data_IF_764780081256
#
_entry.id   IF_764780081256
#
_cell.length_a   1.000
_cell.length_b   1.000
_cell.length_c   1.000
_cell.angle_alpha   90.00
_cell.angle_beta   90.00
_cell.angle_gamma   90.00
#
_symmetry.space_group_name_H-M   'P 1'
#
loop_
_entity.id
_entity.type
_entity.pdbx_description
1 polymer ?
#
# COMPACT_ATOMS: atom_id res chain seq x y z
N UNK A 1 7.57 7.10 -9.41
CA UNK A 1 6.45 7.33 -8.47
C UNK A 1 6.31 5.87 -7.75
N UNK A 2 4.95 5.19 -8.96
CA UNK A 2 4.45 4.04 -7.72
C UNK A 2 5.46 3.00 -7.47
N UNK A 3 6.62 2.46 -8.29
CA UNK A 3 7.55 1.76 -7.98
C UNK A 3 8.05 2.43 -6.87
N UNK A 4 8.72 3.30 -6.38
CA UNK A 4 9.17 3.60 -5.24
C UNK A 4 8.57 3.89 -3.97
N UNK A 5 7.10 4.23 -4.40
CA UNK A 5 6.46 4.06 -3.05
C UNK A 5 6.38 2.99 -2.38
N UNK A 6 5.81 1.96 -3.87
CA UNK A 6 5.82 0.28 -3.38
C UNK A 6 6.57 -0.54 -2.10
N UNK A 7 7.78 0.51 -2.09
CA UNK A 7 9.27 -0.48 -1.35
C UNK A 7 8.39 -0.26 -0.23
N UNK A 8 7.61 0.73 0.45
CA UNK A 8 7.18 1.46 1.59
C UNK A 8 5.64 0.82 1.48
N UNK A 9 5.04 -0.09 0.81
CA UNK A 9 3.54 -0.77 1.20
C UNK A 9 4.16 -1.84 2.25
N UNK A 10 3.53 -1.73 3.52
CA UNK A 10 2.70 -2.39 4.76
C UNK A 10 2.60 -3.77 4.33
N UNK A 11 1.65 -4.10 3.31
CA UNK A 11 1.61 -5.45 3.24
C UNK A 11 2.61 -6.29 2.81
N UNK A 12 4.34 -5.78 2.44
CA UNK A 12 5.10 -6.03 2.54
C UNK A 12 5.72 -7.12 3.58
N UNK A 13 5.43 -6.34 5.19
CA UNK A 13 5.79 -6.52 6.19
C UNK A 13 4.94 -6.97 7.14
N UNK A 14 3.21 -7.42 6.30
CA UNK A 14 1.98 -8.35 6.79
C UNK A 14 2.67 -9.83 6.45
N UNK A 15 2.55 -9.87 4.84
CA UNK A 15 3.26 -10.90 3.96
C UNK A 15 4.14 -12.09 4.24
N UNK A 16 5.61 -11.43 4.85
CA UNK A 16 6.68 -11.22 5.72
C UNK A 16 5.90 -12.32 6.77
N UNK A 17 5.48 -11.41 8.18
CA UNK A 17 5.03 -11.82 9.49
C UNK A 17 4.51 -12.90 9.18
N UNK A 18 3.07 -12.89 8.29
CA UNK A 18 2.48 -14.35 8.70
C UNK A 18 2.88 -14.88 8.06
N UNK A 19 3.67 -15.63 7.00
CA UNK A 19 4.78 -16.46 6.80
C UNK A 19 5.06 -17.16 7.97
N UNK A 20 6.06 -16.46 8.70
CA UNK A 20 6.82 -16.19 9.78
C UNK A 20 5.66 -16.79 10.71
N UNK A 21 4.77 -16.70 11.33
CA UNK A 21 3.83 -17.08 12.10
C UNK A 21 3.03 -18.23 11.47
N UNK A 22 2.62 -18.59 10.38
CA UNK A 22 2.15 -19.64 9.58
C UNK A 22 2.84 -20.59 10.07
N UNK A 23 4.89 -20.53 9.84
CA UNK A 23 5.81 -21.94 10.04
C UNK A 23 5.84 -21.94 11.46
N UNK A 24 5.92 -21.14 12.10
CA UNK A 24 6.55 -20.97 13.44
C UNK A 24 5.09 -21.86 14.30
N UNK A 25 4.02 -21.90 14.19
CA UNK A 25 2.51 -22.63 14.54
C UNK A 25 2.29 -24.04 13.91
N UNK A 26 2.77 -24.38 12.57
CA UNK A 26 2.09 -25.47 12.04
C UNK A 26 3.23 -26.21 11.25
N UNK A 27 4.68 -25.57 11.34
CA UNK A 27 5.64 -26.19 10.64
C UNK A 27 6.00 -26.17 9.00
N UNK A 28 6.87 -25.85 8.75
CA UNK A 28 7.62 -25.76 7.22
C UNK A 28 6.61 -26.50 6.24
N UNK A 29 6.19 -26.14 5.34
CA UNK A 29 4.97 -26.98 3.81
C UNK A 29 3.46 -27.32 4.44
N UNK A 30 3.52 -26.93 5.42
CA UNK A 30 2.14 -27.39 6.50
C UNK A 30 1.53 -26.99 5.40
N UNK A 31 0.14 -27.33 5.41
CA UNK A 31 -1.39 -27.14 4.74
C UNK A 31 -2.19 -27.02 5.64
N UNK A 32 -3.00 -26.31 6.39
CA UNK A 32 -4.44 -26.37 7.12
C UNK A 32 -5.50 -25.57 6.62
N UNK A 33 -6.35 -25.64 7.44
CA UNK A 33 -7.62 -25.39 7.23
C UNK A 33 -7.55 -23.34 7.43
N UNK A 34 -7.63 -23.05 6.20
CA UNK A 34 -7.83 -21.65 6.17
C UNK A 34 -9.08 -20.86 7.35
N UNK A 35 -10.48 -21.39 7.48
CA UNK A 35 -11.03 -20.91 8.38
C UNK A 35 -10.94 -21.23 9.97
N UNK A 36 -10.70 -22.21 10.03
CA UNK A 36 -10.48 -23.05 11.26
C UNK A 36 -9.05 -21.78 12.09
N UNK A 37 -7.79 -21.35 11.09
CA UNK A 37 -6.99 -20.68 11.53
C UNK A 37 -6.66 -19.35 11.25
N UNK A 38 -7.57 -18.56 10.73
CA UNK A 38 -7.60 -17.13 10.25
C UNK A 38 -7.45 -16.38 11.37
N UNK A 39 -8.64 -16.61 12.03
CA UNK A 39 -8.58 -15.54 13.02
C UNK A 39 -7.27 -15.57 14.31
N UNK A 40 -6.60 -16.32 14.35
CA UNK A 40 -5.10 -16.52 15.16
C UNK A 40 -4.39 -15.77 14.06
N UNK A 41 -4.22 -16.43 12.96
CA UNK A 41 -3.29 -15.83 12.11
C UNK A 41 -3.03 -14.29 11.76
N UNK A 42 -4.15 -13.86 11.20
CA UNK A 42 -4.50 -12.66 11.55
C UNK A 42 -3.91 -11.50 12.45
N UNK A 43 -4.96 -11.96 14.37
CA UNK A 43 -4.38 -11.16 15.14
C UNK A 43 -3.07 -11.20 15.16
N UNK A 44 -2.40 -12.66 15.66
CA UNK A 44 -0.92 -12.74 16.14
C UNK A 44 0.14 -12.35 15.01
N UNK A 45 -0.19 -12.14 13.69
CA UNK A 45 0.39 -11.32 12.23
C UNK A 45 -0.18 -9.52 13.01
N UNK A 46 -0.84 -9.05 13.11
CA UNK A 46 -0.55 -8.16 13.41
C UNK A 46 -0.46 -7.15 14.55
N UNK A 47 -0.39 -8.51 16.13
CA UNK A 47 0.65 -8.31 17.14
C UNK A 47 1.63 -7.79 17.15
N UNK A 48 2.71 -9.02 16.34
CA UNK A 48 3.84 -8.51 15.54
C UNK A 48 4.18 -7.94 14.81
N UNK A 49 3.18 -7.42 13.56
CA UNK A 49 3.47 -5.74 13.06
C UNK A 49 3.44 -4.44 13.50
N UNK A 50 2.87 -4.40 14.69
CA UNK A 50 2.41 -3.13 15.35
C UNK A 50 3.43 -3.17 16.66
N UNK A 51 4.73 -4.09 16.64
CA UNK A 51 5.99 -4.29 17.41
C UNK A 51 6.98 -4.24 16.55
N UNK A 52 6.46 -3.83 15.19
CA UNK A 52 7.87 -3.16 14.10
C UNK A 52 8.72 -2.28 14.63
N UNK A 53 9.96 -2.23 15.06
CA UNK A 53 10.61 -1.16 15.21
C UNK A 53 10.32 -0.10 13.74
N UNK A 54 10.05 1.30 14.31
CA UNK A 54 10.13 2.04 13.11
C UNK A 54 11.22 2.91 11.56
N UNK A 55 12.22 2.89 12.47
CA UNK A 55 14.04 2.71 11.88
C UNK A 55 14.62 2.06 12.26
N UNK A 56 14.23 0.99 12.74
CA UNK A 56 15.67 -0.11 12.77
C UNK A 56 15.55 -1.33 12.06
N UNK A 57 16.16 -2.74 11.39
CA UNK A 57 15.54 -3.79 11.00
C UNK A 57 15.01 -4.72 12.11
N UNK A 58 14.06 -5.41 11.92
CA UNK A 58 13.14 -5.80 12.77
C UNK A 58 13.53 -7.22 13.60
N UNK A 59 15.37 -7.77 12.60
CA UNK A 59 15.64 -8.91 13.82
C UNK A 59 14.90 -10.21 13.90
N UNK A 60 15.12 -11.01 14.81
CA UNK A 60 14.31 -11.81 15.42
C UNK A 60 12.61 -11.63 15.07
N UNK A 61 12.01 -10.43 14.85
CA UNK A 61 10.78 -10.29 14.60
C UNK A 61 10.14 -10.80 13.04
N UNK A 62 11.37 -10.96 12.54
CA UNK A 62 11.39 -11.31 10.59
C UNK A 62 11.52 -12.64 10.85
N UNK A 63 11.32 -12.73 8.97
CA UNK A 63 11.67 -13.97 8.32
C UNK A 63 13.19 -14.64 8.91
N UNK A 64 13.57 -15.70 8.50
CA UNK A 64 14.49 -16.34 8.80
C UNK A 64 15.76 -15.72 7.61
N UNK A 65 15.24 -15.59 6.42
CA UNK A 65 15.90 -15.10 5.51
C UNK A 65 16.59 -13.66 5.73
N UNK A 66 16.30 -12.88 6.52
CA UNK A 66 16.61 -11.51 7.27
C UNK A 66 16.29 -10.60 5.61
N UNK A 67 14.79 -10.61 4.64
CA UNK A 67 14.44 -10.16 4.06
C UNK A 67 13.90 -8.80 4.56
N UNK A 68 13.13 -9.51 5.31
CA UNK A 68 12.39 -7.81 5.90
C UNK A 68 13.63 -7.01 6.69
N UNK A 69 14.68 -7.46 7.01
CA UNK A 69 15.89 -6.17 7.15
C UNK A 69 16.34 -5.63 6.33
N UNK A 70 16.23 -5.98 5.25
CA UNK A 70 16.70 -5.86 3.89
C UNK A 70 15.73 -4.79 3.46
N UNK A 71 14.87 -5.18 3.66
CA UNK A 71 13.63 -4.69 3.44
C UNK A 71 13.83 -2.91 4.11
N UNK A 72 13.93 -3.22 5.51
CA UNK A 72 14.00 -1.82 6.42
C UNK A 72 15.48 -0.83 5.81
N UNK A 73 16.72 -1.75 5.08
CA UNK A 73 18.00 -1.20 5.25
C UNK A 73 17.72 -0.30 3.88
N UNK A 74 16.79 -0.84 3.16
CA UNK A 74 16.51 -0.39 1.79
C UNK A 74 15.24 1.26 2.03
N UNK A 75 14.32 0.16 2.79
CA UNK A 75 13.57 2.21 2.78
C UNK A 75 14.23 3.57 4.00
N UNK A 76 15.36 2.64 4.88
CA UNK A 76 16.06 4.16 5.04
C UNK A 76 16.48 4.33 4.41
N UNK A 77 17.83 3.54 3.45
CA UNK A 77 18.53 4.49 2.60
C UNK A 77 17.64 5.61 1.76
N UNK A 78 16.16 5.21 0.92
CA UNK A 78 15.65 6.06 0.22
C UNK A 78 15.29 6.76 1.16
N UNK A 79 14.59 6.97 2.52
CA UNK A 79 14.58 8.12 3.15
C UNK A 79 15.42 9.03 3.14
N UNK A 80 16.88 8.62 3.94
CA UNK A 80 18.17 9.23 4.10
C UNK A 80 18.31 10.23 2.69
N UNK A 81 18.62 9.62 1.24
CA UNK A 81 18.26 9.87 0.40
C UNK A 81 17.25 10.89 -0.46
N UNK A 82 16.35 10.49 -0.04
CA UNK A 82 15.30 12.04 -0.24
C UNK A 82 14.96 13.07 1.06
N UNK A 83 15.50 12.74 2.46
CA UNK A 83 15.83 13.97 2.68
C UNK A 83 17.00 14.71 2.43
N UNK A 84 18.37 14.22 2.21
CA UNK A 84 19.26 14.95 1.26
C UNK A 84 18.86 15.69 0.26
N UNK A 85 18.04 15.12 -0.68
CA UNK A 85 17.65 15.85 -1.97
C UNK A 85 16.94 17.30 -1.25
N UNK A 86 15.77 17.02 -0.13
CA UNK A 86 14.76 17.46 0.29
C UNK A 86 15.45 19.37 0.64
N UNK A 87 16.63 18.80 2.02
CA UNK A 87 17.26 19.63 2.72
C UNK A 87 18.06 20.75 1.13
N UNK A 88 18.56 20.17 0.21
CA UNK A 88 19.27 20.63 -0.76
C UNK A 88 18.52 21.62 -1.28
N UNK A 89 17.00 21.48 -1.63
CA UNK A 89 16.19 22.00 -2.81
C UNK A 89 15.64 22.74 -1.64
N UNK A 90 15.67 22.51 -0.01
CA UNK A 90 15.23 23.86 0.69
C UNK A 90 16.19 24.90 1.06
N UNK A 91 17.56 24.78 0.63
CA UNK A 91 18.03 25.76 1.16
C UNK A 91 18.80 26.56 -0.19
N UNK A 92 18.08 26.14 -1.93
CA UNK A 92 17.52 26.79 -2.61
C UNK A 92 16.61 27.48 -3.17
N UNK A 93 15.48 27.25 -2.35
CA UNK A 93 13.97 27.66 -2.93
C UNK A 93 13.02 26.27 -3.70
N UNK A 94 14.05 25.75 -4.14
CA UNK A 94 13.68 25.20 -5.08
C UNK A 94 12.71 23.88 -5.17
N UNK A 95 12.53 23.08 -5.99
CA UNK A 95 11.71 21.34 -5.89
C UNK A 95 12.81 20.74 -6.14
N UNK A 96 12.55 19.26 -5.56
CA UNK A 96 13.40 17.99 -5.40
C UNK A 96 12.51 17.37 -7.01
N UNK A 97 13.44 17.27 -7.69
CA UNK A 97 13.16 16.91 -9.09
C UNK A 97 13.88 15.39 -9.49
N UNK A 98 13.45 14.59 -9.52
CA UNK A 98 14.48 12.74 -9.88
C UNK A 98 13.61 12.39 -10.70
N UNK A 99 15.08 11.86 -11.73
CA UNK A 99 13.95 11.10 -12.59
C UNK A 99 13.35 9.90 -12.40
N UNK A 100 12.70 9.16 -13.84
CA UNK A 100 11.89 7.97 -13.66
C UNK A 100 13.32 7.16 -13.24
N UNK A 101 14.20 7.04 -13.35
CA UNK A 101 15.61 6.10 -13.53
C UNK A 101 16.09 6.16 -12.32
N UNK A 102 16.53 7.51 -11.75
CA UNK A 102 17.59 7.81 -10.54
C UNK A 102 15.70 6.93 -9.66
N UNK A 103 14.29 7.84 -9.49
CA UNK A 103 13.84 6.42 -8.88
C UNK A 103 13.81 5.27 -8.24
N UNK A 104 13.86 4.80 -9.90
CA UNK A 104 13.89 2.90 -10.01
C UNK A 104 15.26 2.24 -9.36
N UNK A 105 16.59 3.04 -9.70
CA UNK A 105 17.99 2.43 -8.95
C UNK A 105 18.03 2.48 -7.59
N UNK A 106 17.09 3.36 -7.10
CA UNK A 106 16.98 3.32 -5.78
C UNK A 106 15.76 1.89 -4.98
N UNK A 107 15.09 1.43 -5.90
CA UNK A 107 14.19 0.42 -5.54
C UNK A 107 14.81 -1.01 -6.03
N UNK A 108 16.24 -1.06 -6.78
CA UNK A 108 16.75 -1.92 -7.40
C UNK A 108 17.63 -3.42 -6.48
N UNK A 109 17.59 -2.71 -4.82
CA UNK A 109 17.73 -3.10 -3.81
C UNK A 109 16.30 -3.96 -3.04
N UNK A 110 15.10 -4.32 -3.95
CA UNK A 110 14.29 -4.86 -3.10
C UNK A 110 14.31 -6.14 -2.99
N UNK A 111 14.09 -7.23 -1.79
CA UNK A 111 14.28 -8.30 -1.75
C UNK A 111 13.38 -9.30 -2.53
N UNK A 112 13.75 -10.31 -3.56
CA UNK A 112 12.47 -11.27 -4.44
C UNK A 112 11.37 -11.38 -4.20
N UNK A 113 11.53 -12.25 -2.65
CA UNK A 113 10.41 -12.25 -1.95
C UNK A 113 9.18 -10.97 -1.72
N UNK A 114 9.57 -9.82 -2.27
CA UNK A 114 8.63 -8.69 -2.14
C UNK A 114 8.35 -8.06 -3.54
N UNK A 115 9.37 -8.40 -4.37
CA UNK A 115 9.05 -8.14 -6.18
C UNK A 115 7.57 -9.03 -6.42
N UNK A 116 7.11 -9.50 -5.78
CA UNK A 116 5.56 -10.48 -6.09
C UNK A 116 5.55 -9.75 -7.26
N UNK A 117 4.94 -10.42 -8.47
CA UNK A 117 4.77 -9.81 -9.42
C UNK A 117 3.74 -9.15 -9.88
N UNK A 118 2.87 -8.89 -8.59
CA UNK A 118 1.20 -8.40 -9.16
C UNK A 118 0.38 -7.58 -8.06
N UNK A 119 1.43 -7.23 -6.85
CA UNK A 119 0.74 -5.92 -6.13
C UNK A 119 0.22 -4.69 -7.34
N UNK A 120 -1.20 -4.34 -6.67
CA UNK A 120 -1.51 -3.53 -7.98
C UNK A 120 -2.14 -2.84 -7.03
N UNK A 121 -1.94 -0.96 -8.25
CA UNK A 121 -2.75 0.16 -6.86
C UNK A 121 -3.44 0.58 -7.51
N UNK A 122 -4.32 1.18 -6.69
CA UNK A 122 -5.60 2.24 -6.98
C UNK A 122 -4.84 3.69 -6.52
N UNK A 123 -4.08 4.32 -8.01
CA UNK A 123 -3.56 5.30 -7.83
C UNK A 123 -4.55 6.92 -7.96
N UNK A 124 -4.93 7.62 -6.76
CA UNK A 124 -5.93 8.58 -7.20
C UNK A 124 -5.07 9.78 -7.57
N UNK A 125 -5.32 10.65 -8.84
CA UNK A 125 -4.06 11.99 -8.60
C UNK A 125 -5.27 13.14 -9.36
N UNK A 126 -4.57 14.23 -9.35
CA UNK A 126 -5.42 15.25 -10.12
C UNK A 126 -4.67 15.51 -10.80
N UNK A 127 -4.99 16.27 -12.41
CA UNK A 127 -4.07 16.54 -13.39
C UNK A 127 -3.52 18.42 -13.40
N UNK A 128 -2.69 18.54 -12.92
CA UNK A 128 -2.57 20.05 -12.96
C UNK A 128 -1.28 20.65 -14.22
N UNK A 129 -1.62 21.23 -14.80
CA UNK A 129 -0.90 21.41 -16.17
C UNK A 129 -0.24 20.50 -16.72
N UNK A 130 0.89 20.04 -16.91
CA UNK A 130 1.71 18.67 -17.64
C UNK A 130 2.02 17.63 -16.54
N UNK A 131 1.38 17.77 -15.13
CA UNK A 131 1.84 17.35 -14.14
C UNK A 131 1.03 16.24 -13.54
N UNK A 132 0.77 14.93 -12.95
CA UNK A 132 -0.10 14.25 -11.95
C UNK A 132 0.73 14.40 -10.58
N UNK A 133 -0.53 15.02 -10.07
CA UNK A 133 -0.10 15.36 -8.53
C UNK A 133 -0.80 13.95 -7.56
N UNK A 134 -0.18 13.84 -7.16
CA UNK A 134 -0.61 12.10 -6.33
C UNK A 134 -1.01 12.38 -5.30
N UNK A 135 -2.43 12.16 -5.34
CA UNK A 135 -2.93 12.26 -3.60
C UNK A 135 -3.12 11.29 -3.06
N UNK A 136 -3.15 9.62 -2.84
CA UNK A 136 -2.99 8.91 -2.51
C UNK A 136 -3.28 7.88 -3.34
N UNK A 137 -2.99 6.47 -2.84
CA UNK A 137 -3.01 5.18 -3.30
C UNK A 137 -3.31 3.87 -2.65
N UNK A 138 -4.24 3.26 -3.34
CA UNK A 138 -4.97 2.54 -2.05
C UNK A 138 -4.76 0.68 -3.14
N UNK A 139 -5.18 -0.20 -2.18
CA UNK A 139 -5.10 -1.53 -2.84
C UNK A 139 -5.91 -1.55 -4.16
N UNK A 140 -5.08 -1.91 -5.65
CA UNK A 140 -5.54 -1.82 -6.25
C UNK A 140 -6.94 -2.85 -6.68
N UNK A 141 -7.15 -3.41 -8.16
CA UNK A 141 -8.48 -4.49 -8.39
C UNK A 141 -9.53 -3.84 -7.96
N UNK A 142 -9.61 -2.28 -8.77
CA UNK A 142 -11.46 -2.15 -8.23
C UNK A 142 -12.05 -1.39 -7.33
N UNK A 143 -11.28 -1.39 -6.53
CA UNK A 143 -11.70 -1.12 -5.17
C UNK A 143 -12.04 0.56 -4.90
N UNK A 144 -11.90 1.69 -5.75
CA UNK A 144 -11.97 2.82 -6.17
C UNK A 144 -13.16 2.93 -6.60
N UNK A 145 -13.53 2.14 -7.93
CA UNK A 145 -13.97 2.10 -8.83
C UNK A 145 -14.96 1.08 -9.51
N UNK A 146 -15.48 0.19 -8.16
CA UNK A 146 -16.32 -1.06 -8.44
C UNK A 146 -17.61 -0.69 -8.37
N UNK A 147 -17.72 0.40 -7.02
CA UNK A 147 -19.37 0.79 -6.65
C UNK A 147 -19.72 1.77 -7.97
N UNK A 148 -19.26 1.90 -9.13
CA UNK A 148 -19.51 2.65 -10.04
C UNK A 148 -19.68 2.33 -11.70
N UNK A 149 -19.08 0.69 -11.51
CA UNK A 149 -19.48 -0.08 -12.67
C UNK A 149 -20.93 -0.26 -13.25
N UNK A 150 -21.89 0.05 -11.82
CA UNK A 150 -23.24 -0.23 -11.80
C UNK A 150 -23.92 1.05 -12.77
N UNK A 151 -23.67 1.99 -12.16
CA UNK A 151 -24.17 3.19 -12.93
C UNK A 151 -23.34 3.58 -14.16
N UNK A 152 -22.02 3.30 -14.77
CA UNK A 152 -21.31 3.34 -16.00
C UNK A 152 -22.30 2.40 -16.64
N UNK A 153 -22.70 1.07 -16.31
CA UNK A 153 -23.26 0.20 -17.03
C UNK A 153 -24.81 0.39 -17.82
N UNK A 154 -25.43 1.01 -16.66
CA UNK A 154 -26.60 1.76 -16.70
C UNK A 154 -26.33 2.60 -17.94
N UNK A 155 -25.53 3.47 -17.70
CA UNK A 155 -25.40 4.81 -18.94
C UNK A 155 -25.40 4.03 -19.85
N UNK A 156 -24.83 2.87 -20.50
CA UNK A 156 -24.17 2.10 -21.46
C UNK A 156 -22.82 2.02 -21.58
N UNK A 157 -22.37 2.62 -20.81
CA UNK A 157 -20.70 2.40 -20.39
C UNK A 157 -20.41 1.15 -20.49
N UNK A 158 -18.59 1.06 -20.55
CA UNK A 158 -17.90 -0.48 -20.99
C UNK A 158 -16.46 -0.67 -19.98
N UNK A 159 -16.63 -0.05 -18.48
CA UNK A 159 -15.85 -0.08 -17.61
C UNK A 159 -16.28 -1.66 -17.35
N UNK A 160 -17.02 -2.03 -16.81
CA UNK A 160 -17.38 -3.44 -16.61
C UNK A 160 -16.51 -4.49 -17.42
N UNK A 161 -17.09 -4.55 -18.70
CA UNK A 161 -16.80 -5.91 -19.63
C UNK A 161 -15.30 -5.68 -19.43
N UNK A 162 -14.68 -4.13 -19.63
CA UNK A 162 -13.20 -4.07 -19.75
C UNK A 162 -12.28 -4.11 -18.48
N UNK A 163 -12.73 -4.36 -17.53
CA UNK A 163 -12.60 -4.59 -16.32
C UNK A 163 -12.28 -5.90 -16.19
N UNK A 164 -13.03 -6.62 -16.43
CA UNK A 164 -13.54 -7.95 -16.33
C UNK A 164 -11.96 -8.96 -17.03
N UNK A 165 -11.65 -8.05 -18.29
CA UNK A 165 -11.10 -8.95 -19.63
C UNK A 165 -9.40 -7.99 -18.68
N UNK A 166 -8.75 -6.97 -17.96
CA UNK A 166 -7.94 -6.92 -17.51
C UNK A 166 -7.51 -7.58 -16.71
N UNK A 167 -8.64 -8.08 -15.46
CA UNK A 167 -8.19 -8.99 -14.39
C UNK A 167 -8.13 -10.24 -15.07
N UNK A 168 -8.83 -10.76 -15.99
CA UNK A 168 -8.54 -12.26 -16.06
C UNK A 168 -7.16 -12.28 -17.06
N UNK A 169 -6.81 -10.93 -18.02
CA UNK A 169 -5.50 -11.34 -18.65
C UNK A 169 -4.47 -11.28 -17.59
N UNK A 170 -4.07 -10.55 -16.66
CA UNK A 170 -3.73 -10.41 -15.64
C UNK A 170 -3.44 -11.45 -14.64
N UNK A 171 -4.25 -12.47 -14.71
CA UNK A 171 -4.05 -13.80 -13.25
C UNK A 171 -3.58 -14.65 -14.17
N UNK A 172 -4.28 -14.60 -15.23
CA UNK A 172 -4.12 -16.13 -16.73
C UNK A 172 -2.49 -16.34 -16.55
N UNK A 173 -1.69 -15.63 -16.22
CA UNK A 173 -0.12 -15.85 -16.23
C UNK A 173 0.27 -16.63 -14.96
N UNK A 174 -0.72 -16.54 -14.09
CA UNK A 174 -0.58 -16.57 -12.51
C UNK A 174 -0.80 -18.40 -12.53
N UNK A 175 -1.42 -18.57 -13.14
CA UNK A 175 -1.91 -20.18 -12.95
C UNK A 175 -3.18 -19.44 -11.59
N UNK A 176 -3.70 -21.13 -11.36
CA UNK A 176 -4.94 -20.96 -10.41
C UNK A 176 -6.65 -20.20 -10.71
N UNK A 177 -7.43 -20.71 -9.76
CA UNK A 177 -8.53 -19.83 -9.99
C UNK A 177 -8.64 -18.52 -9.36
N UNK A 178 -9.25 -17.38 -10.78
CA UNK A 178 -9.24 -16.18 -10.59
C UNK A 178 -11.01 -16.46 -9.44
N UNK A 179 -11.43 -16.03 -8.51
CA UNK A 179 -12.97 -15.58 -7.88
C UNK A 179 -12.92 -14.06 -7.06
N UNK A 180 -14.10 -13.86 -7.34
CA UNK A 180 -14.96 -12.78 -6.47
C UNK A 180 -15.31 -12.92 -5.28
N UNK A 181 -15.12 -12.13 -3.86
CA UNK A 181 -15.94 -12.04 -3.05
C UNK A 181 -17.13 -11.24 -3.10
N UNK A 182 -18.40 -11.78 -3.35
CA UNK A 182 -19.76 -10.59 -3.65
C UNK A 182 -20.10 -9.87 -1.99
N UNK A 183 -19.47 -10.29 -0.85
CA UNK A 183 -19.86 -10.19 0.48
C UNK A 183 -19.75 -8.70 0.48
N UNK A 184 -20.75 -8.63 1.65
CA UNK A 184 -21.10 -6.78 1.71
C UNK A 184 -20.17 -6.53 3.30
N UNK A 185 -19.89 -7.76 3.80
CA UNK A 185 -18.99 -7.38 5.14
C UNK A 185 -19.08 -6.14 5.74
N UNK A 186 -20.80 -6.00 6.08
CA UNK A 186 -21.43 -4.69 6.38
C UNK A 186 -21.00 -3.34 6.68
N UNK A 187 -19.98 -3.43 4.84
CA UNK A 187 -19.85 -2.02 4.33
C UNK A 187 -20.08 -1.76 3.24
N UNK A 188 -21.19 -0.99 3.32
CA UNK A 188 -21.58 -0.26 1.76
C UNK A 188 -20.74 -0.18 0.85
N UNK A 189 -19.69 0.42 0.97
CA UNK A 189 -18.37 0.64 -0.44
C UNK A 189 -18.44 -0.56 -0.87
N UNK A 190 -19.08 -2.01 -0.47
CA UNK A 190 -18.37 -3.36 -1.05
C UNK A 190 -19.50 -3.65 -2.12
N UNK A 191 -20.65 -2.69 -2.28
CA UNK A 191 -21.93 -2.75 -2.89
C UNK A 191 -21.11 -2.58 -4.52
N UNK A 192 -21.12 -3.41 -5.75
CA UNK A 192 -20.65 -3.37 -6.38
C UNK A 192 -21.23 -4.77 -7.45
N UNK A 193 -21.54 -4.50 -8.89
CA UNK A 193 -22.02 -5.32 -9.44
C UNK A 193 -21.05 -6.63 -10.19
N UNK A 194 -21.09 -7.73 -10.23
CA UNK A 194 -20.25 -8.74 -10.05
C UNK A 194 -19.28 -8.78 -11.16
N UNK A 195 -18.42 -8.69 -11.29
CA UNK A 195 -16.99 -8.43 -12.18
C UNK A 195 -16.80 -10.00 -12.79
N UNK A 196 -16.26 -10.80 -11.87
CA UNK A 196 -16.00 -12.01 -12.24
C UNK A 196 -17.04 -13.09 -12.20
N UNK A 197 -17.19 -14.51 -13.53
CA UNK A 197 -17.87 -15.02 -13.56
C UNK A 197 -18.08 -16.35 -12.09
N UNK A 198 -16.98 -16.61 -11.58
CA UNK A 198 -16.66 -17.64 -10.68
C UNK A 198 -16.67 -16.43 -9.21
N UNK A 199 -17.23 -17.43 -8.33
CA UNK A 199 -17.65 -16.19 -7.14
C UNK A 199 -17.36 -17.24 -5.39
N UNK A 200 -16.81 -17.12 -4.75
CA UNK A 200 -16.80 -17.52 -3.25
C UNK A 200 -18.27 -17.22 -2.82
N UNK A 201 -19.54 -18.26 -2.10
CA UNK A 201 -20.67 -18.10 -0.83
C UNK A 201 -19.61 -18.54 -0.20
N UNK A 202 -20.29 -18.14 1.06
CA UNK A 202 -20.19 -18.52 2.86
C UNK A 202 -19.48 -19.81 3.06
N UNK A 203 -20.63 -20.76 2.88
CA UNK A 203 -19.75 -22.07 2.57
C UNK A 203 -18.26 -22.24 2.03
N UNK A 204 -18.41 -21.73 1.14
CA UNK A 204 -16.80 -22.47 0.28
C UNK A 204 -15.80 -22.23 1.10
N UNK A 205 -15.93 -20.84 2.12
CA UNK A 205 -14.80 -20.64 3.26
C UNK A 205 -13.84 -21.81 3.55
N UNK A 206 -15.16 -22.35 4.22
CA UNK A 206 -15.06 -23.91 5.03
C UNK A 206 -14.28 -24.47 4.43
N UNK A 207 -14.24 -25.08 3.11
CA UNK A 207 -13.13 -25.79 2.11
C UNK A 207 -12.16 -25.34 1.52
N UNK A 208 -11.82 -23.98 2.04
CA UNK A 208 -10.02 -23.68 1.33
C UNK A 208 -9.14 -24.03 2.39
N UNK A 209 -8.04 -23.71 1.91
CA UNK A 209 -7.04 -24.45 2.90
C UNK A 209 -5.81 -23.50 2.69
N UNK A 210 -5.24 -23.02 3.26
CA UNK A 210 -3.87 -22.72 3.45
C UNK A 210 -2.49 -23.51 3.83
N UNK A 211 -2.12 -23.32 2.51
CA UNK A 211 -0.49 -23.84 2.34
C UNK A 211 0.91 -23.02 1.89
N UNK A 212 2.30 -23.50 2.67
CA UNK A 212 2.95 -23.07 2.89
C UNK A 212 4.21 -23.54 1.96
N UNK A 213 5.06 -23.14 1.40
CA UNK A 213 5.75 -23.53 -0.06
C UNK A 213 7.22 -23.26 0.57
N UNK A 214 7.54 -24.41 0.79
CA UNK A 214 9.29 -24.29 1.28
C UNK A 214 10.75 -23.82 0.93
N UNK A 215 9.72 -23.53 -0.79
CA UNK A 215 11.39 -23.00 -1.76
C UNK A 215 11.11 -21.62 -1.77
N UNK A 216 10.25 -20.84 -1.69
CA UNK A 216 9.52 -19.29 -1.90
C UNK A 216 9.46 -18.80 -0.50
N UNK A 217 8.92 -19.88 0.93
CA UNK A 217 8.69 -19.21 1.66
C UNK A 217 7.07 -18.02 1.54
N UNK A 218 6.76 -18.96 1.00
CA UNK A 218 5.07 -17.89 0.60
C UNK A 218 3.85 -18.67 0.68
N UNK A 219 3.24 -18.10 1.11
CA UNK A 219 1.69 -18.70 1.47
C UNK A 219 0.79 -18.20 0.24
N UNK A 220 0.30 -19.67 -0.28
CA UNK A 220 -1.44 -19.95 -0.50
C UNK A 220 -2.64 -20.35 -0.35
N UNK A 221 -3.46 -20.11 -0.94
CA UNK A 221 -4.53 -20.34 -0.63
C UNK A 221 -5.26 -21.64 -2.15
N UNK A 222 -5.55 -22.63 -1.11
CA UNK A 222 -5.80 -23.64 -2.32
C UNK A 222 -7.30 -23.85 -2.20
N UNK A 223 -8.00 -24.22 -3.08
CA UNK A 223 -9.58 -24.66 -3.34
C UNK A 223 -9.14 -26.46 -2.99
N UNK A 224 -10.89 -26.84 -2.89
CA UNK A 224 -10.62 -28.76 -2.95
C UNK A 224 -10.21 -28.94 -3.61
N UNK A 225 -9.80 -29.07 -4.93
CA UNK A 225 -9.23 -29.72 -6.17
C UNK A 225 -7.75 -29.33 -6.09
N UNK A 226 -7.10 -28.80 -4.46
CA UNK A 226 -5.70 -28.54 -4.57
C UNK A 226 -5.18 -27.36 -5.72
N UNK A 227 -6.06 -26.56 -6.41
CA UNK A 227 -5.49 -25.24 -7.10
C UNK A 227 -5.53 -24.45 -6.47
N UNK A 228 -4.44 -23.53 -6.81
CA UNK A 228 -4.35 -22.17 -6.08
C UNK A 228 -5.61 -21.46 -6.61
N UNK A 229 -5.79 -20.82 -5.32
CA UNK A 229 -6.87 -19.66 -5.65
C UNK A 229 -6.66 -18.39 -4.95
N UNK A 230 -6.58 -17.21 -6.40
CA UNK A 230 -6.85 -15.93 -6.19
C UNK A 230 -8.29 -15.23 -5.39
N UNK A 231 -8.60 -15.03 -4.26
CA UNK A 231 -9.57 -14.15 -4.18
C UNK A 231 -9.51 -12.51 -4.21
N UNK A 232 -10.33 -11.86 -4.76
CA UNK A 232 -10.74 -10.01 -4.57
C UNK A 232 -11.59 -9.69 -3.99
N UNK A 233 -11.25 -8.85 -3.45
CA UNK A 233 -12.42 -8.40 -2.85
C UNK A 233 -12.03 -6.77 -3.45
N UNK A 234 -13.44 -6.55 -4.52
CA UNK A 234 -13.17 -5.13 -5.36
C UNK A 234 -13.85 -4.00 -4.96
N UNK A 235 -14.57 -4.15 -3.66
CA UNK A 235 -14.87 -3.37 -2.64
C UNK A 235 -13.67 -2.24 -1.88
N UNK A 236 -14.13 -3.07 -0.82
CA UNK A 236 -13.17 -1.92 0.36
C UNK A 236 -11.61 -2.36 0.19
N UNK A 237 -10.67 -1.19 1.02
CA UNK A 237 -9.14 -0.70 0.68
C UNK A 237 -8.95 -1.55 2.09
N UNK A 238 -9.98 -1.72 3.23
CA UNK A 238 -10.00 -1.44 4.52
C UNK A 238 -10.16 -3.03 4.98
N UNK A 239 -8.79 -4.21 5.30
CA UNK A 239 -8.66 -5.34 4.95
C UNK A 239 -9.00 -5.54 6.32
N UNK A 240 -8.59 -4.81 7.38
CA UNK A 240 -9.20 -4.54 8.84
C UNK A 240 -10.31 -4.90 9.15
N UNK A 241 -11.14 -4.51 8.41
CA UNK A 241 -12.86 -4.57 8.26
C UNK A 241 -13.41 -5.54 7.89
N UNK A 242 -12.47 -6.56 7.38
CA UNK A 242 -12.82 -8.40 6.64
C UNK A 242 -12.57 -9.48 7.76
N UNK A 243 -13.83 -10.30 7.96
CA UNK A 243 -13.81 -11.43 8.18
C UNK A 243 -12.72 -12.01 8.24
N UNK A 244 -11.40 -12.53 8.63
CA UNK A 244 -10.24 -13.00 9.22
C UNK A 244 -9.72 -13.64 8.01
N UNK A 245 -10.54 -14.73 7.17
CA UNK A 245 -10.36 -15.75 5.97
C UNK A 245 -10.28 -14.71 4.76
N UNK A 246 -11.11 -13.55 4.59
CA UNK A 246 -11.38 -12.99 3.34
C UNK A 246 -10.24 -11.99 3.82
N UNK A 247 -9.87 -11.67 4.93
CA UNK A 247 -8.14 -10.79 4.80
C UNK A 247 -7.43 -10.98 4.79
N UNK A 248 -7.00 -12.08 5.38
CA UNK A 248 -5.85 -13.11 5.03
C UNK A 248 -5.78 -13.00 3.25
N UNK A 249 -6.71 -13.44 2.77
CA UNK A 249 -6.84 -13.75 1.31
C UNK A 249 -6.64 -12.42 0.79
N UNK A 250 -7.24 -11.20 0.98
CA UNK A 250 -6.43 -10.10 0.62
C UNK A 250 -5.15 -9.20 0.40
N UNK A 251 -4.60 -9.80 2.00
CA UNK A 251 -3.07 -9.94 2.47
C UNK A 251 -2.24 -10.03 1.55
N UNK A 252 -2.78 -11.91 1.09
CA UNK A 252 -1.76 -12.32 -0.37
C UNK A 252 -1.53 -11.97 -1.39
N UNK A 253 -2.73 -11.13 -2.01
CA UNK A 253 -2.97 -11.02 -3.05
C UNK A 253 -3.39 -9.02 -3.34
N UNK A 254 -3.27 -8.41 -2.53
CA UNK A 254 -3.35 -6.87 -2.79
C UNK A 254 -2.25 -5.96 -2.10
N UNK A 255 -2.33 -5.17 -2.87
CA UNK A 255 -0.97 -4.03 -2.25
C UNK A 255 -1.70 -3.44 -1.84
N UNK A 256 -1.38 -2.36 -0.80
CA UNK A 256 -1.66 -1.78 0.28
C UNK A 256 -1.84 -1.04 0.11
N UNK A 257 -1.78 0.28 0.65
CA UNK A 257 -1.49 1.98 0.53
C UNK A 257 -0.63 2.28 0.24
N UNK A 258 -0.38 3.23 -0.80
CA UNK A 258 0.82 3.86 -0.86
C UNK A 258 1.04 4.94 -0.74
N UNK A 259 1.68 5.23 0.71
CA UNK A 259 2.23 6.71 1.12
C UNK A 259 3.25 6.82 0.78
N UNK A 260 3.60 8.99 0.85
CA UNK A 260 4.57 9.33 0.59
C UNK A 260 5.43 9.77 2.18
N UNK A 261 6.43 9.15 2.55
CA UNK A 261 6.50 9.62 3.57
C UNK A 261 7.70 10.63 3.67
N UNK A 262 8.38 10.91 2.77
CA UNK A 262 9.83 11.77 2.67
C UNK A 262 9.65 13.77 3.44
N UNK A 263 8.73 14.09 3.13
CA UNK A 263 8.73 15.29 3.44
C UNK A 263 7.84 15.29 4.93
N UNK A 264 7.32 14.13 5.07
CA UNK A 264 7.13 14.44 7.29
C UNK A 264 7.95 13.81 8.18
N UNK A 265 9.04 13.01 7.33
CA UNK A 265 10.18 12.62 8.20
C UNK A 265 11.02 13.59 8.69
N UNK A 266 11.07 14.27 7.58
CA UNK A 266 12.08 15.40 7.61
C UNK A 266 11.92 16.17 8.55
N UNK A 267 10.48 16.92 8.93
CA UNK A 267 10.17 17.80 9.20
C UNK A 267 10.30 16.91 10.62
N UNK A 268 9.91 15.58 10.87
CA UNK A 268 10.53 15.12 12.54
C UNK A 268 11.73 14.68 12.83
N UNK A 269 12.61 14.54 12.08
CA UNK A 269 13.67 14.08 12.34
C UNK A 269 14.52 15.67 12.12
N UNK A 270 14.46 16.92 11.74
CA UNK A 270 15.38 18.43 11.88
C UNK A 270 14.95 18.86 12.72
N UNK A 271 15.70 19.27 13.74
CA UNK A 271 15.35 20.48 14.65
C UNK A 271 15.11 21.38 14.16
N UNK A 272 13.71 21.95 14.60
CA UNK A 272 13.12 23.17 13.85
C UNK A 272 12.64 24.00 16.02
N UNK A 273 12.58 25.11 15.51
CA UNK A 273 13.16 26.10 16.97
C UNK A 273 11.22 26.27 16.96
N UNK A 274 10.53 25.91 16.29
CA UNK A 274 8.58 26.53 15.98
C UNK A 274 8.64 27.87 16.14
N UNK A 275 9.96 29.02 15.64
CA UNK A 275 10.08 30.10 15.92
C UNK A 275 9.54 30.64 14.45
N UNK A 276 10.18 30.18 13.53
CA UNK A 276 9.67 30.82 12.36
C UNK A 276 9.26 29.31 11.18
N UNK A 277 7.98 29.87 10.95
CA UNK A 277 7.77 28.76 9.29
C UNK A 277 8.64 28.46 8.27
N UNK A 278 8.27 26.70 8.62
CA UNK A 278 9.38 25.93 7.65
C UNK A 278 8.42 25.57 6.44
N UNK A 279 9.26 26.30 5.11
CA UNK A 279 9.10 25.46 3.76
C UNK A 279 9.57 24.50 3.95
N UNK A 280 8.69 23.08 3.32
CA UNK A 280 9.17 22.27 2.88
C UNK A 280 8.62 22.12 1.06
N UNK A 281 10.00 22.03 -0.08
CA UNK A 281 9.96 22.18 -0.81
C UNK A 281 8.81 20.83 -1.42
N UNK A 282 8.54 20.65 -3.08
CA UNK A 282 7.92 19.49 -3.68
C UNK A 282 8.54 18.68 -4.02
N UNK A 283 7.91 17.45 -4.11
CA UNK A 283 8.83 16.29 -4.18
C UNK A 283 8.40 16.00 -5.84
N UNK A 284 9.08 15.47 -6.80
CA UNK A 284 8.79 15.15 -8.10
C UNK A 284 9.86 14.02 -8.45
N UNK A 285 8.85 12.90 -9.14
CA UNK A 285 9.81 12.20 -9.87
C UNK A 285 9.00 11.85 -11.19
N UNK A 286 9.59 12.47 -12.23
CA UNK A 286 9.20 12.57 -13.32
C UNK A 286 8.17 14.05 -13.44
N UNK A 287 7.02 13.36 -14.44
CA UNK A 287 6.25 13.97 -14.39
C UNK A 287 4.65 13.46 -13.42
N UNK A 288 5.16 12.93 -12.14
CA UNK A 288 4.38 12.49 -10.73
C UNK A 288 4.87 13.82 -10.06
N UNK A 289 3.96 14.38 -9.38
CA UNK A 289 4.49 15.02 -8.25
C UNK A 289 3.82 14.50 -6.64
N UNK A 290 4.47 13.94 -5.92
CA UNK A 290 4.84 12.64 -4.87
C UNK A 290 4.27 13.45 -3.50
N UNK A 291 4.72 15.31 -3.25
CA UNK A 291 4.66 15.84 -2.34
C UNK A 291 4.43 17.08 -2.83
N UNK A 292 3.27 17.77 -2.30
CA UNK A 292 3.13 19.49 -2.92
C UNK A 292 4.10 19.78 -1.91
N UNK A 293 4.14 21.52 -1.70
CA UNK A 293 5.21 22.40 -0.89
C UNK A 293 4.30 21.85 0.37
N UNK A 294 5.23 21.94 1.51
CA UNK A 294 4.34 21.83 2.76
C UNK A 294 4.53 23.04 3.66
N UNK A 295 3.82 24.23 4.12
CA UNK A 295 4.25 24.93 4.99
C UNK A 295 4.09 24.49 6.44
N UNK A 296 5.40 24.45 7.36
CA UNK A 296 4.72 24.04 8.88
C UNK A 296 4.85 25.25 9.64
N UNK A 297 3.33 25.98 10.23
CA UNK A 297 3.63 26.84 10.76
C UNK A 297 3.93 27.31 12.01
N UNK A 298 5.11 28.14 12.11
CA UNK A 298 5.66 28.54 13.24
C UNK A 298 5.00 29.82 14.22
N UNK A 299 5.64 30.50 15.51
CA UNK A 299 4.81 31.03 16.41
C UNK A 299 4.85 32.53 15.44
N UNK A 300 5.58 32.52 14.55
CA UNK A 300 5.05 33.93 14.24
C UNK A 300 4.04 33.74 12.67
N UNK A 301 3.59 32.54 12.93
CA UNK A 301 2.36 33.16 11.46
C UNK A 301 1.41 32.77 12.64
N UNK A 302 1.19 32.17 13.97
CA UNK A 302 0.53 31.99 14.93
C UNK A 302 0.38 33.55 15.51
N UNK A 303 1.41 34.28 15.64
CA UNK A 303 1.13 35.79 16.01
C UNK A 303 0.42 37.00 15.28
N UNK A 304 0.79 36.53 14.16
CA UNK A 304 0.17 37.24 12.84
C UNK A 304 -1.12 36.74 12.44
N UNK A 305 -1.50 35.62 12.67
CA UNK A 305 -3.37 35.09 13.15
C UNK A 305 -3.84 35.53 13.77
N UNK A 306 -3.57 35.96 15.07
CA UNK A 306 -3.96 36.51 16.33
C UNK A 306 -3.94 38.36 16.30
N UNK A 307 -3.04 38.46 15.50
CA UNK A 307 -2.78 40.42 15.51
C UNK A 307 -3.93 40.91 14.10
N UNK A 308 -4.83 40.00 13.65
CA UNK A 308 -6.09 39.91 12.68
C UNK A 308 -5.54 40.19 11.28
N UNK A 309 -6.64 40.07 10.09
CA UNK A 309 -6.24 39.48 9.26
C UNK A 309 -5.38 40.42 7.77
N UNK A 310 -4.99 42.06 8.75
CA UNK A 310 -3.92 42.29 7.69
C UNK A 310 -2.74 41.77 8.13
N UNK A 311 -2.58 41.55 9.03
CA UNK A 311 -1.42 41.12 9.43
C UNK A 311 -1.12 39.50 8.43
N UNK A 312 -1.99 38.80 8.71
CA UNK A 312 -2.41 37.33 8.00
C UNK A 312 -2.07 37.45 6.49
N UNK A 313 -2.63 38.79 5.77
CA UNK A 313 -2.35 38.60 4.44
C UNK A 313 -0.78 39.21 4.17
N UNK A 314 -0.42 39.86 5.21
CA UNK A 314 1.46 40.64 5.23
C UNK A 314 2.34 39.07 4.87
N UNK A 315 1.29 38.32 5.59
CA UNK A 315 2.72 37.06 5.68
C UNK A 315 2.38 36.40 4.70
N UNK A 316 1.28 36.46 4.11
CA UNK A 316 0.60 35.46 3.30
C UNK A 316 1.35 35.78 1.76
N UNK A 317 1.57 37.30 1.81
CA UNK A 317 2.69 37.91 0.71
C UNK A 317 4.09 37.82 0.26
N UNK A 318 4.21 37.50 1.74
CA UNK A 318 6.34 36.88 1.80
C UNK A 318 6.17 35.36 1.24
N UNK A 319 5.60 35.06 1.11
CA UNK A 319 6.09 33.08 0.56
C UNK A 319 5.58 32.77 -0.74
#
# INVERSE_FOLDING_TARGET
>A
GVALLSVFDWMHDIRALLSTVFVERFGVGAEVSLSDHADYLSAETYRRAYRLPENEPPGELGPADRSLDRLYALRANIVDTAIAAIDQAAATGEAVNWSASQALDLTTGLPDRFRTGDLRYGVLTQTWRRQLLFNEAYAGHGMLYGRFLGPDRALGGRALPHFREQLRARYAEQGGRLVEDPGLHRLNVNAHPPVLPDRLGPDDWFRLRLRHDPDTDALSILDPDDRPLHMLSLGTGHPERLPAPLRLANWLYSGGVLREPFVAIRHAERPWDGDRTLACPRFQVGSAMLARRRWYGGRELDEAVAAGPAEHDRLLALA
#
